data_IF_647187559700
#
_entry.id   IF_647187559700
#
_cell.length_a   1.000
_cell.length_b   1.000
_cell.length_c   1.000
_cell.angle_alpha   90.00
_cell.angle_beta   90.00
_cell.angle_gamma   90.00
#
_symmetry.space_group_name_H-M   'P 1'
#
loop_
_entity.id
_entity.type
_entity.pdbx_description
1 polymer ?
#
# COMPACT_ATOMS: atom_id res chain seq x y z
N UNK A 1 20.93 14.55 -3.58
CA UNK A 1 20.86 13.59 -4.30
C UNK A 1 20.40 12.39 -3.79
N UNK A 2 21.38 11.16 -2.74
CA UNK A 2 21.00 10.03 -2.48
C UNK A 2 20.02 10.22 -1.14
N UNK A 3 19.67 11.42 -0.74
CA UNK A 3 18.50 11.43 -0.09
C UNK A 3 17.01 11.28 -0.64
N UNK A 4 16.82 11.74 -1.99
CA UNK A 4 15.35 11.54 -2.31
C UNK A 4 15.53 10.27 -2.98
N UNK A 5 16.85 9.50 -3.45
CA UNK A 5 17.01 7.89 -3.53
C UNK A 5 15.95 6.90 -2.34
N UNK A 6 16.81 7.08 -1.15
CA UNK A 6 16.87 6.18 0.02
C UNK A 6 15.06 6.69 0.29
N UNK A 7 14.45 7.79 0.20
CA UNK A 7 12.90 8.35 0.13
C UNK A 7 12.81 7.34 -0.54
N UNK A 8 12.70 7.30 -2.17
CA UNK A 8 11.78 6.75 -2.64
C UNK A 8 11.63 5.32 -2.47
N UNK A 9 13.07 4.86 -2.47
CA UNK A 9 13.67 2.98 -1.68
C UNK A 9 12.72 3.43 -0.49
N UNK A 10 12.44 3.70 0.38
CA UNK A 10 11.72 3.65 1.50
C UNK A 10 9.98 3.38 1.46
N UNK A 11 9.46 4.43 0.37
CA UNK A 11 8.46 4.20 -0.06
C UNK A 11 8.30 3.05 -1.04
N UNK A 12 8.72 2.54 -1.79
CA UNK A 12 8.74 1.71 -2.30
C UNK A 12 8.36 0.44 -1.27
N UNK A 13 9.43 0.06 -0.49
CA UNK A 13 9.66 -1.20 0.48
C UNK A 13 8.30 -0.85 1.20
N UNK A 14 7.83 0.37 1.92
CA UNK A 14 6.71 0.32 2.82
C UNK A 14 5.24 -0.09 1.74
N UNK A 15 5.27 0.24 0.64
CA UNK A 15 4.28 0.18 -0.74
C UNK A 15 4.36 -1.01 -0.56
N UNK A 16 5.62 -2.15 -0.86
CA UNK A 16 5.36 -3.23 -0.74
C UNK A 16 5.04 -4.33 0.54
N UNK A 17 4.66 -3.59 1.02
CA UNK A 17 4.30 -4.03 2.98
C UNK A 17 3.07 -4.17 3.07
N UNK A 18 2.16 -2.66 2.36
CA UNK A 18 1.17 -2.86 1.89
C UNK A 18 0.16 -3.95 1.23
N UNK A 19 1.16 -4.08 0.32
CA UNK A 19 0.56 -5.35 -0.85
C UNK A 19 0.73 -6.66 -0.37
N UNK A 20 1.37 -7.02 0.44
CA UNK A 20 1.93 -8.27 0.78
C UNK A 20 0.45 -8.59 1.69
N UNK A 21 0.49 -7.45 2.98
CA UNK A 21 -0.46 -7.48 3.77
C UNK A 21 -2.14 -7.38 3.06
N UNK A 22 -2.64 -6.68 1.73
CA UNK A 22 -3.85 -6.86 1.46
C UNK A 22 -3.66 -8.42 0.62
N UNK A 23 -2.54 -8.99 0.35
CA UNK A 23 -2.95 -10.35 -0.35
C UNK A 23 -2.85 -11.70 0.37
N UNK A 24 -2.21 -11.18 1.84
CA UNK A 24 -2.56 -12.51 2.48
C UNK A 24 -3.75 -12.18 3.51
N UNK A 25 -4.86 -11.44 3.01
CA UNK A 25 -5.74 -11.13 3.77
C UNK A 25 -6.65 -11.73 2.26
N UNK A 26 -6.44 -11.39 1.37
CA UNK A 26 -6.97 -12.15 0.28
C UNK A 26 -7.10 -13.76 0.04
N UNK A 27 -5.89 -14.27 0.35
CA UNK A 27 -5.40 -15.56 0.45
C UNK A 27 -6.57 -16.02 1.50
N UNK A 28 -6.29 -15.66 2.66
CA UNK A 28 -6.99 -15.88 3.79
C UNK A 28 -8.65 -16.15 3.73
N UNK A 29 -9.06 -15.14 2.82
CA UNK A 29 -10.97 -14.97 2.25
C UNK A 29 -10.92 -16.57 1.29
N UNK A 30 -9.90 -16.16 0.46
CA UNK A 30 -10.23 -17.26 -0.56
C UNK A 30 -9.75 -18.83 0.37
N UNK A 31 -8.94 -19.15 0.96
CA UNK A 31 -8.65 -20.22 1.48
C UNK A 31 -9.95 -20.45 2.21
N UNK A 32 -10.64 -19.44 2.80
CA UNK A 32 -12.08 -19.10 3.64
C UNK A 32 -13.51 -20.06 2.56
N UNK A 33 -13.64 -19.63 1.62
CA UNK A 33 -14.50 -19.73 0.36
C UNK A 33 -14.39 -20.69 -0.05
N UNK A 34 -13.48 -21.65 -0.09
CA UNK A 34 -12.88 -23.09 -0.07
C UNK A 34 -13.19 -24.21 1.22
N UNK A 35 -13.39 -23.51 1.85
CA UNK A 35 -13.82 -24.57 3.10
C UNK A 35 -13.13 -24.76 3.73
N UNK A 36 -11.57 -24.53 3.20
CA UNK A 36 -10.15 -25.23 4.01
C UNK A 36 -9.71 -24.84 5.39
N UNK A 37 -10.49 -23.25 5.78
CA UNK A 37 -9.84 -22.79 6.88
C UNK A 37 -11.09 -22.26 7.81
N UNK A 38 -10.78 -22.54 9.26
CA UNK A 38 -11.89 -22.16 10.05
C UNK A 38 -12.32 -20.66 9.93
N UNK A 39 -13.68 -20.07 9.85
CA UNK A 39 -13.81 -18.54 9.88
C UNK A 39 -13.59 -17.63 10.76
N UNK A 40 -13.51 -18.39 12.41
CA UNK A 40 -12.90 -17.59 13.26
C UNK A 40 -11.45 -17.81 13.21
N UNK A 41 -10.86 -18.46 12.63
CA UNK A 41 -9.10 -18.41 12.87
C UNK A 41 -8.84 -17.59 11.93
N UNK A 42 -9.62 -17.40 10.43
CA UNK A 42 -9.53 -16.62 9.44
C UNK A 42 -9.81 -15.23 9.82
N UNK A 43 -10.89 -14.52 10.39
CA UNK A 43 -11.32 -13.09 10.65
C UNK A 43 -9.96 -12.66 11.62
N UNK A 44 -9.82 -13.33 13.10
CA UNK A 44 -8.96 -12.89 13.78
C UNK A 44 -7.64 -12.66 13.17
N UNK A 45 -6.81 -13.72 12.18
CA UNK A 45 -5.75 -13.14 11.93
C UNK A 45 -5.81 -11.89 10.72
N UNK A 46 -6.50 -11.71 9.91
CA UNK A 46 -6.85 -10.94 9.45
C UNK A 46 -7.49 -9.33 9.78
N UNK A 47 -8.37 -9.38 11.25
CA UNK A 47 -8.03 -8.28 12.52
C UNK A 47 -6.98 -7.80 12.40
N UNK A 48 -6.02 -8.76 12.93
CA UNK A 48 -4.58 -8.69 14.02
C UNK A 48 -3.94 -7.89 12.86
N UNK A 49 -3.82 -7.82 11.38
CA UNK A 49 -2.93 -6.91 10.43
C UNK A 49 -3.93 -6.19 9.56
N UNK A 50 -4.88 -5.69 9.94
CA UNK A 50 -5.48 -4.16 9.70
C UNK A 50 -5.06 -3.28 10.34
N UNK A 51 -4.97 -3.27 11.25
CA UNK A 51 -4.01 -2.07 11.90
C UNK A 51 -2.90 -1.81 11.54
N UNK A 52 -2.06 -2.49 11.73
CA UNK A 52 -0.72 -2.27 10.21
C UNK A 52 -0.90 -1.75 9.18
N UNK A 53 -1.80 -2.44 8.11
CA UNK A 53 -2.22 -2.11 6.99
C UNK A 53 -2.44 -0.10 7.39
N UNK A 54 -3.24 0.15 8.14
CA UNK A 54 -3.44 1.72 8.44
C UNK A 54 -2.40 2.34 9.29
N UNK A 55 -1.89 2.10 9.67
CA UNK A 55 -0.48 2.67 9.77
C UNK A 55 0.84 3.01 9.10
N UNK A 56 0.80 1.92 8.16
CA UNK A 56 1.45 1.95 7.15
C UNK A 56 1.41 3.01 5.96
N UNK A 57 0.27 2.39 5.77
CA UNK A 57 -1.16 4.09 4.80
C UNK A 57 -0.73 5.52 5.45
N UNK A 58 -0.90 5.46 6.62
CA UNK A 58 -0.91 6.89 7.04
C UNK A 58 0.77 7.42 6.72
N UNK A 59 1.36 6.61 7.43
CA UNK A 59 2.74 6.35 7.18
C UNK A 59 3.31 6.85 5.74
N UNK A 60 2.98 6.13 5.08
CA UNK A 60 2.84 6.36 3.36
C UNK A 60 2.69 7.69 3.03
N UNK A 61 1.23 8.26 3.64
CA UNK A 61 0.65 9.39 2.84
C UNK A 61 1.92 10.46 3.58
N UNK A 62 2.11 10.63 5.02
CA UNK A 62 2.88 11.25 5.66
C UNK A 62 4.15 11.88 4.84
N UNK A 63 5.15 10.52 4.59
CA UNK A 63 5.88 10.86 3.98
C UNK A 63 5.69 11.51 2.41
N UNK A 64 4.60 10.63 2.12
CA UNK A 64 4.38 11.51 0.83
C UNK A 64 4.24 13.35 0.86
N UNK A 65 3.60 13.87 1.65
CA UNK A 65 3.46 14.68 2.40
C UNK A 65 4.71 15.81 2.50
N UNK A 66 5.54 15.21 3.39
CA UNK A 66 6.57 15.96 3.48
C UNK A 66 7.56 15.96 2.73
N UNK A 67 7.52 14.97 1.54
CA UNK A 67 8.65 15.64 0.58
C UNK A 67 7.80 16.67 -0.76
N UNK A 68 6.70 17.10 -0.11
CA UNK A 68 5.79 18.33 -1.08
C UNK A 68 5.10 17.65 -2.46
N UNK A 69 4.51 16.16 -2.68
CA UNK A 69 4.35 15.43 -3.54
C UNK A 69 2.92 15.78 -4.10
N UNK A 70 2.47 16.81 -3.59
CA UNK A 70 0.85 17.47 -3.39
C UNK A 70 -0.22 16.08 -4.29
N UNK A 71 0.20 15.91 -5.58
CA UNK A 71 -0.23 15.32 -6.84
C UNK A 71 -0.94 13.28 -5.96
N UNK A 72 0.48 13.03 -5.69
CA UNK A 72 0.54 11.81 -4.98
C UNK A 72 -0.30 11.56 -3.52
N UNK A 73 -0.21 12.97 -3.30
CA UNK A 73 -0.51 12.97 -1.81
C UNK A 73 -2.28 12.85 -1.57
N UNK A 74 -2.55 14.14 -2.98
CA UNK A 74 -4.05 14.22 -3.26
C UNK A 74 -5.00 12.67 -3.76
N UNK A 75 -4.00 11.63 -4.37
CA UNK A 75 -4.41 10.32 -5.02
C UNK A 75 -4.48 9.60 -3.34
N UNK A 76 -3.46 9.79 -2.69
CA UNK A 76 -3.46 9.01 -1.15
C UNK A 76 -4.62 9.61 -0.51
N UNK A 77 -5.02 10.47 -0.42
CA UNK A 77 -6.17 11.33 0.74
C UNK A 77 -7.49 10.35 1.18
N UNK A 78 -7.74 10.39 -0.47
CA UNK A 78 -9.17 9.69 -0.63
C UNK A 78 -9.01 8.25 0.24
N UNK A 79 -8.00 6.96 0.24
CA UNK A 79 -7.66 5.80 0.87
C UNK A 79 -7.53 6.19 2.03
N UNK A 80 -6.80 7.10 2.78
CA UNK A 80 -6.21 7.35 3.90
C UNK A 80 -8.02 7.76 4.93
N UNK A 81 -8.67 8.52 3.89
CA UNK A 81 -9.46 9.21 4.89
C UNK A 81 -10.42 8.34 4.76
N UNK A 82 -11.08 7.66 3.80
CA UNK A 82 -11.75 6.07 3.96
C UNK A 82 -11.26 5.23 5.14
N UNK A 83 -10.09 4.77 5.13
CA UNK A 83 -9.74 4.52 6.18
C UNK A 83 -9.29 5.08 7.86
N UNK A 84 -9.74 6.39 7.61
CA UNK A 84 -9.87 6.92 9.07
C UNK A 84 -11.57 7.03 9.58
N UNK A 85 -12.28 6.90 8.48
CA UNK A 85 -13.33 6.36 9.03
C UNK A 85 -14.06 5.34 9.44
N UNK A 86 -13.30 4.55 8.56
CA UNK A 86 -13.76 2.98 9.21
C UNK A 86 -13.14 2.62 10.34
N UNK A 87 -12.19 3.25 10.90
CA UNK A 87 -11.68 3.65 12.10
C UNK A 87 -12.72 4.12 13.18
N UNK A 88 -12.71 5.11 13.08
CA UNK A 88 -13.97 6.09 13.75
C UNK A 88 -15.35 5.21 13.79
N UNK A 89 -15.47 4.13 12.97
CA UNK A 89 -17.20 3.86 12.87
C UNK A 89 -16.93 2.44 14.01
N UNK A 90 -15.59 2.21 14.41
CA UNK A 90 -15.37 0.68 15.23
C UNK A 90 -15.95 -0.53 14.31
N UNK A 91 -15.95 -0.59 13.08
CA UNK A 91 -16.07 -1.59 12.22
C UNK A 91 -14.72 -2.12 11.53
N UNK A 92 -13.92 -2.03 12.47
CA UNK A 92 -12.60 -2.65 11.96
C UNK A 92 -12.93 -3.89 11.82
N UNK A 93 -13.44 -4.86 13.27
CA UNK A 93 -13.76 -6.00 13.53
C UNK A 93 -14.83 -6.83 11.97
N UNK A 94 -14.25 -7.32 11.00
CA UNK A 94 -14.84 -8.38 10.31
C UNK A 94 -15.42 -9.43 11.46
N UNK A 95 -17.30 -9.41 11.54
CA UNK A 95 -17.58 -10.03 12.38
C UNK A 95 -18.39 -11.29 11.89
N UNK A 96 -17.88 -12.46 12.17
CA UNK A 96 -17.89 -13.87 11.73
C UNK A 96 -19.17 -14.41 10.91
N UNK A 97 -20.17 -13.83 11.45
CA UNK A 97 -21.82 -14.08 10.74
C UNK A 97 -22.48 -13.04 9.70
N UNK A 98 -21.64 -11.66 9.35
CA UNK A 98 -21.13 -10.92 8.32
C UNK A 98 -20.47 -11.39 7.21
N UNK A 99 -19.17 -12.03 7.11
CA UNK A 99 -18.30 -12.69 6.27
C UNK A 99 -18.89 -13.17 5.38
N UNK A 100 -19.34 -14.63 5.67
CA UNK A 100 -20.25 -15.03 4.85
C UNK A 100 -21.16 -14.51 3.78
N UNK A 101 -21.95 -13.35 4.29
CA UNK A 101 -23.00 -12.81 3.93
C UNK A 101 -22.60 -12.05 2.79
N UNK A 102 -21.46 -11.21 2.81
CA UNK A 102 -21.05 -10.00 2.32
C UNK A 102 -19.84 -10.56 1.51
N UNK A 103 -19.00 -12.02 1.50
CA UNK A 103 -17.83 -12.47 1.51
C UNK A 103 -17.45 -11.77 -0.38
N UNK A 104 -18.27 -11.93 -1.06
CA UNK A 104 -17.67 -11.47 -2.78
C UNK A 104 -17.50 -10.34 -2.46
N UNK A 105 -18.73 -9.15 -1.95
CA UNK A 105 -18.48 -7.57 -1.67
C UNK A 105 -17.53 -7.26 -1.34
N UNK A 106 -17.07 -7.94 -0.09
CA UNK A 106 -15.39 -7.63 0.52
C UNK A 106 -14.24 -8.09 -0.02
N UNK A 107 -14.22 -9.42 -0.89
CA UNK A 107 -13.41 -9.63 -1.88
C UNK A 107 -13.10 -8.85 -3.11
N UNK A 108 -14.30 -8.26 -3.36
CA UNK A 108 -14.36 -7.14 -4.77
C UNK A 108 -13.63 -5.86 -4.28
N UNK A 109 -13.72 -5.75 -2.70
CA UNK A 109 -13.41 -4.26 -2.08
C UNK A 109 -11.84 -4.49 -2.01
N UNK A 110 -11.50 -5.42 -1.01
CA UNK A 110 -10.06 -5.79 -0.92
C UNK A 110 -9.20 -5.49 -2.59
N UNK A 111 -9.86 -6.46 -3.68
CA UNK A 111 -8.89 -6.45 -4.79
C UNK A 111 -9.23 -5.14 -5.89
N UNK A 112 -10.07 -3.87 -5.48
CA UNK A 112 -9.86 -2.74 -5.93
C UNK A 112 -8.68 -1.95 -5.25
N UNK A 113 -8.23 -2.23 -3.76
CA UNK A 113 -7.31 -1.42 -2.85
C UNK A 113 -5.77 -2.30 -3.59
N UNK A 114 -6.31 -3.39 -3.71
CA UNK A 114 -4.82 -4.44 -4.28
C UNK A 114 -4.70 -3.10 -5.56
N UNK A 115 -5.10 -3.70 -6.45
CA UNK A 115 -5.39 -2.80 -7.40
C UNK A 115 -4.65 -1.10 -7.77
N UNK A 116 -5.14 -0.21 -6.27
CA UNK A 116 -4.93 0.75 -6.35
C UNK A 116 -3.22 0.80 -5.77
N UNK A 117 -2.69 0.07 -4.97
CA UNK A 117 -1.70 -0.39 -4.88
C UNK A 117 -0.40 -0.44 -5.42
N UNK A 118 -0.92 -1.42 -6.45
CA UNK A 118 0.11 -2.05 -7.95
C UNK A 118 -0.05 -0.26 -8.61
N UNK A 119 -0.89 0.12 -8.62
CA UNK A 119 -0.59 1.42 -9.31
C UNK A 119 0.36 2.17 -9.10
N UNK A 120 0.31 2.50 -7.30
CA UNK A 120 1.39 3.02 -6.69
C UNK A 120 2.37 2.47 -6.75
N UNK A 121 2.55 1.03 -6.79
CA UNK A 121 3.94 0.20 -6.72
C UNK A 121 4.57 0.79 -8.06
N UNK A 122 3.75 0.54 -9.15
CA UNK A 122 4.39 0.96 -10.54
C UNK A 122 5.30 2.71 -10.85
N UNK A 123 4.40 3.63 -9.92
CA UNK A 123 4.57 5.00 -9.91
C UNK A 123 6.03 5.10 -9.04
N UNK A 124 5.94 4.55 -7.96
CA UNK A 124 7.24 4.41 -7.19
C UNK A 124 8.54 3.93 -8.18
N UNK A 125 8.54 2.30 -8.81
CA UNK A 125 9.36 1.73 -9.74
C UNK A 125 9.80 2.58 -10.23
N UNK A 126 8.57 3.72 -11.16
CA UNK A 126 9.35 4.59 -12.30
C UNK A 126 10.03 5.90 -12.11
N UNK A 127 9.72 6.39 -10.93
CA UNK A 127 10.61 7.84 -9.83
C UNK A 127 11.86 6.89 -9.52
N UNK A 128 11.71 5.63 -8.94
CA UNK A 128 13.40 4.98 -8.79
C UNK A 128 14.47 5.03 -10.00
N UNK A 129 13.36 4.67 -10.82
CA UNK A 129 14.42 4.23 -12.36
C UNK A 129 14.35 5.67 -12.68
N UNK A 130 13.56 6.50 -13.18
CA UNK A 130 14.00 8.16 -13.50
C UNK A 130 15.45 8.84 -13.07
N UNK A 131 15.32 8.27 -11.82
CA UNK A 131 16.29 9.13 -10.73
C UNK A 131 17.87 8.49 -11.31
N UNK A 132 17.71 6.99 -11.13
CA UNK A 132 19.01 5.96 -11.48
C UNK A 132 19.67 6.36 -12.46
N UNK A 133 18.50 6.65 -14.05
CA UNK A 133 19.06 7.03 -15.02
C UNK A 133 19.59 8.30 -15.27
N UNK A 134 19.27 9.57 -14.50
CA UNK A 134 19.13 10.81 -14.40
C UNK A 134 20.28 11.16 -13.85
N UNK A 135 20.74 9.89 -12.80
CA UNK A 135 22.26 10.23 -12.13
C UNK A 135 23.33 9.52 -13.35
N UNK A 136 23.15 8.61 -13.61
CA UNK A 136 24.03 8.36 -14.88
C UNK A 136 24.48 9.10 -15.63
N UNK A 137 23.18 9.61 -16.35
CA UNK A 137 23.55 10.68 -17.84
C UNK A 137 24.29 12.03 -17.32
N UNK A 138 24.07 12.25 -15.48
CA UNK A 138 24.56 13.88 -15.66
C UNK A 138 25.99 13.07 -14.87
N UNK A 139 26.47 12.33 -14.57
CA UNK A 139 27.90 11.86 -14.57
C UNK A 139 28.47 11.45 -15.55
N UNK A 140 28.38 11.08 -16.66
CA UNK A 140 28.99 11.81 -17.85
C UNK A 140 29.07 13.03 -18.39
N UNK A 141 28.20 13.80 -18.09
CA UNK A 141 28.61 15.40 -18.21
C UNK A 141 29.46 15.93 -17.54
N UNK A 142 29.47 15.57 -16.37
CA UNK A 142 31.02 16.51 -15.60
C UNK A 142 32.56 16.23 -16.11
N UNK A 143 32.32 14.80 -16.35
CA UNK A 143 33.74 14.46 -17.65
C UNK A 143 34.24 15.56 -18.88
N UNK A 144 33.25 16.19 -19.26
CA UNK A 144 33.43 16.76 -20.72
C UNK A 144 33.72 18.16 -20.69
N UNK A 145 33.35 18.89 -19.70
CA UNK A 145 33.41 20.30 -19.27
C UNK A 145 34.73 20.65 -18.55
N UNK A 146 35.77 19.56 -18.65
CA UNK A 146 37.08 19.65 -17.89
C UNK A 146 38.42 20.30 -18.80
N UNK A 147 37.97 20.35 -19.75
CA UNK A 147 38.82 20.15 -20.91
C UNK A 147 39.22 21.62 -21.59
#
# INVERSE_FOLDING_TARGET
MILNLIFWILCLLINFGLLAIVFYALLCLTDLEVDQMDPFVATANINRWILPEFVLQAVLSLLLLLTGHWILFLLAVPLTCYHAILFIRRQHLIDVTEVFRNLNTDKKRRMIKLGVYMIFFTIFIFRVVLFAVNHILNDDDDDIDSF
#
